data_IF_295098845004
#
_entry.id   IF_295098845004
#
_cell.length_a   1.000
_cell.length_b   1.000
_cell.length_c   1.000
_cell.angle_alpha   90.00
_cell.angle_beta   90.00
_cell.angle_gamma   90.00
#
_symmetry.space_group_name_H-M   'P 1'
#
loop_
_entity.id
_entity.type
_entity.pdbx_description
1 polymer ?
#
# COMPACT_ATOMS: atom_id res chain seq x y z
N UNK A 1 84.96 4.47 5.01
CA UNK A 1 83.85 4.90 4.10
C UNK A 1 82.56 3.49 4.66
N UNK A 2 81.56 4.25 4.79
CA UNK A 2 80.26 3.62 5.23
C UNK A 2 79.56 2.47 3.61
N UNK A 3 79.19 1.58 4.49
CA UNK A 3 77.58 0.91 4.01
C UNK A 3 76.84 0.44 4.65
N UNK A 4 75.48 0.37 4.82
CA UNK A 4 74.40 0.38 5.96
C UNK A 4 74.10 -1.09 6.19
N UNK A 5 73.66 -1.34 7.19
CA UNK A 5 72.72 -1.86 8.07
C UNK A 5 71.38 -2.13 7.35
N UNK A 6 71.03 -3.22 6.85
CA UNK A 6 69.93 -3.64 6.74
C UNK A 6 68.49 -3.78 7.75
N UNK A 7 68.28 -2.73 8.10
CA UNK A 7 67.20 -2.72 9.62
C UNK A 7 65.63 -3.39 8.75
N UNK A 8 65.35 -4.85 9.35
CA UNK A 8 64.17 -5.07 9.14
C UNK A 8 62.89 -4.14 10.23
N UNK A 9 61.63 -3.54 9.26
CA UNK A 9 60.97 -3.17 9.92
C UNK A 9 60.50 -3.97 10.94
N UNK A 10 60.56 -3.78 12.05
CA UNK A 10 59.94 -3.93 13.47
C UNK A 10 58.09 -3.50 13.31
N UNK A 11 57.92 -2.58 12.29
CA UNK A 11 56.78 -2.12 11.91
C UNK A 11 54.99 -2.91 11.85
N UNK A 12 55.23 -3.80 11.60
CA UNK A 12 54.17 -5.07 11.31
C UNK A 12 53.36 -5.75 12.19
N UNK A 13 53.87 -5.48 13.42
CA UNK A 13 52.84 -5.86 15.20
C UNK A 13 51.77 -5.20 14.72
N UNK A 14 51.61 -3.82 14.58
CA UNK A 14 50.44 -3.54 14.92
C UNK A 14 49.25 -3.32 13.66
N UNK A 15 49.89 -4.16 12.66
CA UNK A 15 49.14 -4.16 11.42
C UNK A 15 48.56 -6.16 11.29
N UNK A 16 49.45 -6.42 12.11
CA UNK A 16 49.07 -8.07 12.27
C UNK A 16 48.04 -8.16 13.39
N UNK A 17 47.97 -7.12 14.44
CA UNK A 17 46.82 -7.20 15.56
C UNK A 17 45.66 -6.52 15.13
N UNK A 18 45.47 -6.05 13.92
CA UNK A 18 44.73 -5.04 13.47
C UNK A 18 43.67 -6.10 12.76
N UNK A 19 44.88 -7.04 11.79
CA UNK A 19 43.84 -8.43 10.79
C UNK A 19 43.28 -9.20 11.35
N UNK A 20 43.57 -9.48 12.98
CA UNK A 20 43.10 -10.41 14.08
C UNK A 20 41.65 -10.21 14.28
N UNK A 21 41.22 -8.87 15.04
CA UNK A 21 40.16 -7.93 14.99
C UNK A 21 38.94 -8.05 14.16
N UNK A 22 39.56 -7.91 12.99
CA UNK A 22 38.35 -8.13 11.65
C UNK A 22 38.47 -9.06 11.12
N UNK A 23 39.43 -10.53 11.89
CA UNK A 23 38.79 -12.13 12.01
C UNK A 23 37.58 -12.34 12.82
N UNK A 24 37.73 -11.54 14.34
CA UNK A 24 36.76 -11.90 15.04
C UNK A 24 35.34 -11.44 15.12
N UNK A 25 35.57 -10.20 13.77
CA UNK A 25 33.91 -9.60 14.12
C UNK A 25 33.36 -10.57 12.94
N UNK A 26 34.03 -11.02 11.71
CA UNK A 26 33.95 -11.53 10.45
C UNK A 26 33.20 -13.15 10.88
N UNK A 27 33.50 -13.36 11.97
CA UNK A 27 33.25 -14.96 12.73
C UNK A 27 31.67 -14.68 13.08
N UNK A 28 31.47 -13.49 13.52
CA UNK A 28 29.80 -13.02 14.28
C UNK A 28 28.94 -13.44 13.47
N UNK A 29 28.85 -13.14 12.10
CA UNK A 29 27.87 -13.03 11.21
C UNK A 29 27.26 -14.18 10.12
N UNK A 30 28.13 -15.26 10.49
CA UNK A 30 27.31 -16.55 9.67
C UNK A 30 26.98 -17.45 10.82
N UNK A 31 25.26 -17.06 11.08
CA UNK A 31 24.80 -18.47 11.20
C UNK A 31 23.41 -17.80 11.87
N UNK A 32 22.84 -17.27 10.56
CA UNK A 32 20.79 -17.36 10.84
C UNK A 32 20.68 -18.33 9.77
N UNK A 33 20.98 -19.39 10.06
CA UNK A 33 20.32 -20.77 9.58
C UNK A 33 18.50 -20.16 10.43
N UNK A 34 17.13 -20.35 9.38
CA UNK A 34 15.89 -19.87 9.82
C UNK A 34 15.70 -21.38 10.54
N UNK A 35 16.06 -21.17 12.06
CA UNK A 35 14.64 -21.51 12.62
C UNK A 35 13.45 -21.17 12.74
N UNK A 36 12.94 -21.63 12.34
CA UNK A 36 10.97 -22.02 11.89
C UNK A 36 11.23 -22.12 13.41
N UNK A 37 9.93 -21.09 13.85
CA UNK A 37 9.24 -21.51 15.57
C UNK A 37 9.23 -22.76 15.71
N UNK A 38 10.44 -23.76 16.14
CA UNK A 38 10.06 -24.86 16.55
C UNK A 38 9.30 -24.57 18.30
N UNK A 39 7.89 -24.73 18.08
CA UNK A 39 7.12 -25.10 19.74
C UNK A 39 7.75 -25.99 20.83
N UNK A 40 8.15 -25.08 21.57
CA UNK A 40 9.07 -25.34 22.39
C UNK A 40 8.81 -26.71 23.16
N UNK A 41 8.91 -27.89 22.72
CA UNK A 41 9.07 -29.17 23.32
C UNK A 41 10.59 -29.61 22.79
N UNK A 42 11.60 -29.95 23.66
CA UNK A 42 12.84 -30.77 23.27
C UNK A 42 13.76 -29.88 22.62
N UNK A 43 14.51 -28.94 23.49
CA UNK A 43 15.96 -28.96 23.44
C UNK A 43 16.58 -29.86 24.05
N UNK A 44 17.49 -30.61 23.14
CA UNK A 44 18.50 -31.93 23.52
C UNK A 44 19.37 -32.11 24.56
N UNK A 45 18.94 -32.99 25.76
CA UNK A 45 19.74 -33.04 26.98
C UNK A 45 20.82 -32.53 27.31
N UNK A 46 21.68 -32.71 25.89
CA UNK A 46 23.37 -32.51 26.02
C UNK A 46 23.35 -31.12 26.54
N UNK A 47 22.97 -30.29 25.89
CA UNK A 47 23.20 -28.63 25.50
C UNK A 47 22.82 -28.01 27.11
N UNK A 48 21.56 -28.91 27.97
CA UNK A 48 21.42 -28.42 29.33
C UNK A 48 22.11 -28.72 30.31
N UNK A 49 23.20 -29.70 29.96
CA UNK A 49 24.39 -29.97 31.22
C UNK A 49 25.60 -28.88 31.09
N UNK A 50 26.24 -28.45 29.99
CA UNK A 50 27.21 -27.79 29.67
C UNK A 50 26.86 -26.65 30.34
N UNK A 51 26.06 -25.95 30.36
CA UNK A 51 25.57 -24.55 31.08
C UNK A 51 25.31 -24.62 32.57
N UNK A 52 25.30 -25.66 33.48
CA UNK A 52 25.21 -25.97 34.78
C UNK A 52 26.23 -25.81 35.50
N UNK A 53 27.60 -25.89 34.44
CA UNK A 53 28.77 -26.27 35.39
C UNK A 53 29.40 -24.89 35.26
N UNK A 54 29.20 -23.92 34.07
CA UNK A 54 29.82 -22.89 33.64
C UNK A 54 29.59 -21.93 34.97
N UNK A 55 28.73 -21.91 35.95
CA UNK A 55 28.55 -21.19 36.93
C UNK A 55 29.17 -21.14 38.22
N UNK A 56 30.26 -20.23 38.93
CA UNK A 56 30.92 -20.51 40.53
C UNK A 56 29.04 -21.18 41.55
N UNK A 57 30.10 -21.19 42.23
CA UNK A 57 29.18 -21.81 43.69
C UNK A 57 28.59 -20.38 44.53
N UNK A 58 28.98 -19.08 44.06
CA UNK A 58 28.68 -18.25 44.70
C UNK A 58 27.76 -17.38 43.51
N UNK A 59 27.22 -17.44 42.13
CA UNK A 59 26.76 -17.02 40.80
C UNK A 59 25.40 -18.15 41.33
N UNK A 60 25.89 -19.37 41.65
CA UNK A 60 24.61 -20.41 42.15
C UNK A 60 23.54 -19.91 43.40
N UNK A 61 24.74 -19.70 44.34
CA UNK A 61 23.98 -18.62 44.85
C UNK A 61 22.97 -17.43 44.95
N UNK A 62 22.97 -16.60 44.11
CA UNK A 62 22.79 -15.26 43.41
C UNK A 62 21.43 -15.96 42.29
N UNK A 63 21.74 -16.62 41.44
CA UNK A 63 20.86 -17.06 41.03
C UNK A 63 19.56 -17.84 41.98
N UNK A 64 19.93 -18.63 42.94
CA UNK A 64 18.77 -19.13 43.47
C UNK A 64 18.30 -18.28 44.58
N UNK A 65 18.89 -17.20 44.73
CA UNK A 65 18.14 -15.95 45.18
C UNK A 65 17.34 -14.81 44.49
N UNK A 66 17.59 -14.52 43.60
CA UNK A 66 16.62 -14.47 42.87
C UNK A 66 15.27 -15.32 42.16
N UNK A 67 15.89 -16.02 41.99
CA UNK A 67 14.43 -17.17 41.84
C UNK A 67 13.81 -17.52 42.63
N UNK A 68 13.68 -16.71 43.69
CA UNK A 68 12.75 -16.49 44.85
C UNK A 68 11.55 -15.83 44.74
N UNK A 69 11.96 -14.67 44.04
CA UNK A 69 11.39 -13.90 43.69
C UNK A 69 10.54 -13.86 42.46
N UNK A 70 8.82 -13.79 42.67
CA UNK A 70 7.91 -14.04 41.45
C UNK A 70 7.93 -12.97 41.06
N UNK A 71 8.13 -12.95 39.82
CA UNK A 71 8.22 -11.75 38.32
C UNK A 71 7.03 -11.96 37.78
N UNK A 72 5.79 -11.12 38.59
CA UNK A 72 4.73 -11.18 37.75
C UNK A 72 4.69 -10.59 36.10
N UNK A 73 4.29 -11.64 34.79
CA UNK A 73 4.17 -11.01 33.66
C UNK A 73 3.72 -9.82 33.37
N UNK A 74 4.21 -8.96 32.96
CA UNK A 74 3.83 -7.81 31.93
C UNK A 74 2.09 -8.38 31.48
N UNK A 75 1.42 -6.89 31.25
CA UNK A 75 0.06 -7.68 31.10
C UNK A 75 0.11 -7.37 29.28
N UNK A 76 -0.36 -8.13 28.31
CA UNK A 76 0.34 -8.14 27.31
C UNK A 76 -0.13 -6.82 26.47
N UNK A 77 0.51 -6.07 25.78
CA UNK A 77 0.64 -4.55 24.82
C UNK A 77 0.01 -4.63 23.72
N UNK A 78 -1.20 -4.02 23.57
CA UNK A 78 -1.77 -4.19 22.39
C UNK A 78 -0.53 -4.50 21.05
N UNK A 79 0.74 -3.58 20.97
CA UNK A 79 1.43 -3.42 20.19
C UNK A 79 2.44 -5.05 19.96
N UNK A 80 1.80 -6.03 21.02
CA UNK A 80 2.22 -7.26 20.71
C UNK A 80 1.67 -7.86 19.99
N UNK A 81 0.00 -7.69 19.67
CA UNK A 81 -0.88 -8.46 19.01
C UNK A 81 -0.82 -7.99 17.78
N UNK A 82 -0.64 -6.18 17.76
CA UNK A 82 -0.84 -5.36 16.00
C UNK A 82 0.50 -4.20 16.17
N UNK A 83 1.53 -5.37 15.37
CA UNK A 83 2.66 -4.25 15.59
C UNK A 83 2.53 -3.01 14.81
N UNK A 84 1.83 -3.10 13.28
CA UNK A 84 1.33 -2.04 12.54
C UNK A 84 -0.44 -2.41 13.00
N UNK A 85 -0.87 -1.37 13.24
CA UNK A 85 -2.51 -1.14 13.38
C UNK A 85 -2.83 -0.68 11.89
N UNK A 86 -1.77 0.48 10.87
CA UNK A 86 -2.64 1.24 10.07
C UNK A 86 -3.00 0.47 8.75
N UNK A 87 -3.22 -0.85 8.46
CA UNK A 87 -3.74 -1.28 7.27
C UNK A 87 -5.28 -2.05 7.77
N UNK A 88 -5.50 -2.49 9.00
CA UNK A 88 -6.06 -2.47 9.42
C UNK A 88 -7.45 -1.38 10.03
N UNK A 89 -6.78 0.02 9.93
CA UNK A 89 -7.36 1.02 10.22
C UNK A 89 -7.41 1.40 8.91
N UNK A 90 -7.06 1.65 7.77
CA UNK A 90 -7.38 1.75 6.22
C UNK A 90 -8.69 1.21 5.99
N UNK A 91 -8.74 -0.16 6.01
CA UNK A 91 -9.39 -1.68 5.96
C UNK A 91 -10.96 -1.12 6.32
N UNK A 92 -10.96 -0.27 7.56
CA UNK A 92 -12.50 -0.65 7.77
C UNK A 92 -12.81 0.87 8.11
N UNK A 93 -12.05 1.89 7.41
CA UNK A 93 -12.37 3.44 7.30
C UNK A 93 -13.01 2.94 5.73
N UNK A 94 -12.04 2.06 4.65
CA UNK A 94 -12.85 2.15 3.37
C UNK A 94 -13.71 1.23 3.34
N UNK A 95 -14.13 0.15 4.41
CA UNK A 95 -15.62 -0.08 4.19
C UNK A 95 -17.06 0.71 5.35
N UNK A 96 -16.43 1.52 5.72
CA UNK A 96 -17.82 2.37 6.64
C UNK A 96 -17.86 3.23 5.56
N UNK A 97 -16.72 4.05 4.43
CA UNK A 97 -16.92 5.03 3.75
C UNK A 97 -17.77 4.51 2.22
N UNK A 98 -17.44 2.97 1.55
CA UNK A 98 -18.18 2.15 0.65
C UNK A 98 -18.40 0.69 0.88
N UNK A 99 -19.32 0.83 1.87
CA UNK A 99 -19.89 -0.49 2.55
C UNK A 99 -20.18 -1.39 1.37
N UNK A 100 -20.73 -1.39 0.20
CA UNK A 100 -20.93 -1.77 -1.25
C UNK A 100 -19.41 -2.47 -1.98
N UNK A 101 -18.40 -1.92 -1.78
CA UNK A 101 -17.45 -2.10 -2.12
C UNK A 101 -17.20 -1.79 -3.73
N UNK A 102 -18.55 -0.68 -4.09
CA UNK A 102 -18.52 -0.99 -5.84
C UNK A 102 -17.72 0.42 -5.82
N UNK A 103 -17.13 1.55 -4.97
CA UNK A 103 -16.05 2.36 -5.58
C UNK A 103 -14.98 1.66 -5.50
N UNK A 104 -14.29 1.56 -4.56
CA UNK A 104 -13.69 0.56 -4.62
C UNK A 104 -13.04 -0.90 -5.88
N UNK A 105 -14.29 -1.18 -6.03
CA UNK A 105 -14.20 -1.79 -7.31
C UNK A 105 -14.15 -1.10 -8.68
N UNK A 106 -14.99 -0.32 -8.93
CA UNK A 106 -14.82 0.66 -10.08
C UNK A 106 -13.39 1.24 -10.46
N UNK A 107 -12.41 1.51 -9.38
CA UNK A 107 -11.40 1.71 -9.53
C UNK A 107 -9.87 0.46 -9.02
N UNK A 108 -10.54 -0.78 -8.91
CA UNK A 108 -9.42 -1.56 -9.07
C UNK A 108 -8.43 -1.95 -9.94
N UNK A 109 -7.23 -2.24 -9.64
CA UNK A 109 -6.19 -3.20 -10.80
C UNK A 109 -6.42 -3.87 -11.60
N UNK A 110 -6.92 -4.99 -10.51
CA UNK A 110 -6.82 -6.20 -11.25
C UNK A 110 -8.50 -6.94 -11.86
N UNK A 111 -9.67 -5.70 -11.89
CA UNK A 111 -10.50 -5.79 -12.75
C UNK A 111 -10.23 -5.15 -14.16
N UNK A 112 -10.87 -5.67 -15.18
CA UNK A 112 -10.82 -4.68 -16.67
C UNK A 112 -12.13 -4.37 -16.49
N UNK A 113 -13.24 -4.64 -16.16
CA UNK A 113 -14.19 -2.85 -16.50
C UNK A 113 -13.90 -2.04 -15.58
N UNK A 114 -13.08 -2.06 -14.56
CA UNK A 114 -12.69 -1.04 -13.95
C UNK A 114 -12.38 0.29 -14.71
N UNK A 115 -12.56 1.68 -14.13
CA UNK A 115 -12.41 2.69 -14.96
C UNK A 115 -10.47 2.64 -15.05
N UNK A 116 -10.29 3.02 -16.68
CA UNK A 116 -9.04 3.01 -16.81
C UNK A 116 -8.69 4.84 -17.26
N UNK A 117 -7.49 5.03 -17.04
CA UNK A 117 -6.80 6.07 -17.49
C UNK A 117 -6.95 6.48 -18.94
N UNK A 118 -7.49 8.19 -19.34
CA UNK A 118 -8.15 7.97 -20.37
C UNK A 118 -9.68 7.69 -20.75
N UNK A 119 -9.99 7.49 -20.26
CA UNK A 119 -11.63 7.35 -20.05
C UNK A 119 -12.22 8.65 -19.40
N UNK A 120 -13.60 8.88 -19.96
CA UNK A 120 -14.46 9.89 -19.59
C UNK A 120 -15.59 9.72 -18.69
N UNK A 121 -15.27 10.26 -17.62
CA UNK A 121 -15.91 9.52 -16.31
C UNK A 121 -16.71 11.69 -16.07
N UNK A 122 -17.96 10.46 -15.34
CA UNK A 122 -18.98 12.19 -14.67
C UNK A 122 -19.10 11.81 -13.15
N UNK A 123 -18.90 12.62 -12.60
CA UNK A 123 -18.71 13.13 -10.93
C UNK A 123 -19.98 13.57 -10.62
N UNK A 124 -21.12 12.91 -9.83
CA UNK A 124 -21.86 13.45 -9.26
C UNK A 124 -21.68 13.55 -8.14
N UNK A 125 -21.70 14.82 -7.61
CA UNK A 125 -21.77 15.32 -6.12
C UNK A 125 -23.00 15.20 -5.61
N UNK A 126 -23.12 15.90 -4.18
CA UNK A 126 -23.96 15.77 -3.52
C UNK A 126 -25.06 17.17 -3.49
N UNK A 127 -24.28 18.01 -4.08
CA UNK A 127 -24.40 19.66 -3.80
C UNK A 127 -23.49 19.82 -5.55
N UNK A 128 -24.51 20.62 -6.81
CA UNK A 128 -23.53 21.94 -7.83
C UNK A 128 -24.33 20.50 -9.11
N UNK A 129 -23.36 20.98 -10.21
CA UNK A 129 -24.06 20.59 -11.30
C UNK A 129 -22.26 19.03 -11.40
N UNK A 130 -22.75 18.06 -12.13
CA UNK A 130 -22.02 16.70 -12.33
C UNK A 130 -21.15 17.52 -13.20
N UNK A 131 -19.57 16.88 -12.43
CA UNK A 131 -18.29 17.51 -13.32
C UNK A 131 -18.19 16.36 -14.39
N UNK A 132 -18.28 16.12 -15.35
CA UNK A 132 -17.96 15.65 -16.73
C UNK A 132 -16.40 15.64 -17.10
N UNK A 133 -15.39 14.64 -17.17
CA UNK A 133 -14.11 15.25 -17.69
C UNK A 133 -13.13 13.56 -18.12
N UNK A 134 -11.83 13.85 -19.10
CA UNK A 134 -11.41 12.96 -19.03
C UNK A 134 -10.40 12.99 -17.72
N UNK A 135 -10.40 11.40 -17.77
CA UNK A 135 -9.81 10.73 -16.65
C UNK A 135 -7.73 10.59 -16.84
N UNK A 136 -7.10 11.50 -16.30
CA UNK A 136 -5.65 12.03 -16.17
C UNK A 136 -5.42 10.88 -15.72
N UNK A 137 -5.24 10.63 -14.41
CA UNK A 137 -4.66 10.03 -13.03
C UNK A 137 -5.64 9.96 -11.97
N UNK A 138 -5.00 8.99 -11.48
CA UNK A 138 -5.33 8.40 -10.07
C UNK A 138 -4.11 8.53 -8.64
N UNK A 139 -4.93 9.21 -7.73
CA UNK A 139 -3.13 8.63 -6.69
C UNK A 139 -4.24 7.42 -5.26
N UNK A 140 -3.30 6.80 -5.41
CA UNK A 140 -4.15 5.35 -4.78
C UNK A 140 -3.28 5.46 -3.11
N UNK A 141 -3.84 6.22 -2.68
CA UNK A 141 -3.58 6.54 -0.93
C UNK A 141 -4.69 5.56 0.29
N UNK A 142 -5.08 4.43 0.36
CA UNK A 142 -5.89 3.82 1.08
C UNK A 142 -7.44 4.83 0.73
N UNK A 143 -7.72 5.03 1.69
CA UNK A 143 -9.36 6.18 2.01
C UNK A 143 -8.77 7.26 1.05
N UNK A 144 -7.86 7.84 0.96
CA UNK A 144 -7.66 9.49 0.18
C UNK A 144 -7.12 9.26 -1.11
N UNK A 145 -8.00 7.86 -1.50
CA UNK A 145 -7.91 7.78 -3.16
C UNK A 145 -8.18 9.04 -3.88
N UNK A 146 -8.16 9.47 -4.55
CA UNK A 146 -8.05 10.37 -5.74
C UNK A 146 -8.42 10.56 -7.62
N UNK A 147 -8.92 10.85 -8.05
CA UNK A 147 -8.84 11.09 -9.48
C UNK A 147 -9.01 12.42 -9.97
N UNK A 148 -8.04 12.30 -10.94
CA UNK A 148 -7.65 13.83 -11.57
C UNK A 148 -8.59 13.63 -12.95
N UNK A 149 -9.74 14.54 -13.07
CA UNK A 149 -10.50 15.03 -14.43
C UNK A 149 -10.07 16.26 -14.43
N UNK A 150 -10.06 16.05 -15.96
CA UNK A 150 -10.08 17.18 -17.13
C UNK A 150 -11.18 17.61 -18.03
N UNK A 151 -11.77 18.70 -17.86
CA UNK A 151 -13.01 19.20 -19.01
C UNK A 151 -12.98 21.02 -19.63
N UNK A 152 -13.51 20.87 -20.07
CA UNK A 152 -13.60 22.18 -20.03
C UNK A 152 -14.84 22.80 -20.00
N UNK A 153 -15.11 23.76 -19.42
CA UNK A 153 -15.80 25.13 -19.01
C UNK A 153 -15.63 26.05 -20.56
N UNK A 154 -17.15 25.87 -20.59
CA UNK A 154 -17.03 27.33 -22.09
C UNK A 154 -15.67 26.93 -23.05
N UNK A 155 -14.67 27.66 -23.01
CA UNK A 155 -13.59 27.80 -23.52
C UNK A 155 -12.57 27.80 -22.47
N UNK A 156 -12.40 27.59 -21.32
CA UNK A 156 -11.48 27.51 -20.62
C UNK A 156 -11.46 25.71 -19.90
N UNK A 157 -10.01 25.39 -20.02
CA UNK A 157 -10.17 24.17 -19.15
C UNK A 157 -9.45 24.04 -17.46
N UNK A 158 -10.46 23.24 -17.10
CA UNK A 158 -10.66 23.34 -15.74
C UNK A 158 -9.89 21.50 -15.27
N UNK A 159 -9.69 21.72 -14.43
CA UNK A 159 -8.79 20.36 -13.73
C UNK A 159 -9.29 20.02 -12.39
N UNK A 160 -10.19 19.01 -11.34
CA UNK A 160 -10.52 18.88 -10.44
C UNK A 160 -9.87 17.89 -9.59
N UNK A 161 -9.60 17.60 -8.70
CA UNK A 161 -9.47 16.35 -7.99
C UNK A 161 -10.43 15.69 -6.99
N UNK A 162 -11.39 14.42 -7.29
CA UNK A 162 -11.91 14.04 -6.69
C UNK A 162 -11.52 12.76 -5.72
N UNK A 163 -12.21 13.09 -4.26
CA UNK A 163 -11.67 11.97 -3.56
C UNK A 163 -13.30 10.86 -3.73
N UNK A 164 -12.73 9.62 -4.61
CA UNK A 164 -13.77 8.81 -4.44
C UNK A 164 -14.32 7.87 -3.64
N UNK A 165 -13.51 8.17 -1.97
CA UNK A 165 -14.21 7.39 -1.11
C UNK A 165 -15.12 9.25 0.07
N UNK A 166 -15.20 10.42 -0.52
CA UNK A 166 -15.70 11.18 -0.02
C UNK A 166 -17.49 10.93 -0.24
N UNK A 167 -18.44 11.24 1.20
CA UNK A 167 -19.14 10.64 1.11
C UNK A 167 -20.24 12.24 0.48
N UNK A 168 -19.34 13.51 0.15
CA UNK A 168 -20.03 14.39 -0.72
C UNK A 168 -19.96 13.84 -2.30
N UNK A 169 -19.16 12.95 -2.88
CA UNK A 169 -19.36 12.47 -4.04
C UNK A 169 -20.37 11.06 -4.39
N UNK A 170 -21.66 11.52 -4.68
CA UNK A 170 -22.86 10.76 -4.91
C UNK A 170 -22.60 9.14 -5.30
N UNK A 171 -22.08 9.39 -6.74
CA UNK A 171 -21.48 8.40 -7.91
C UNK A 171 -20.45 8.95 -8.79
N UNK A 172 -20.28 8.17 -9.53
CA UNK A 172 -19.42 8.33 -10.38
C UNK A 172 -19.26 6.69 -11.41
N UNK A 173 -19.83 7.43 -12.56
CA UNK A 173 -20.05 6.70 -13.84
C UNK A 173 -18.94 6.99 -15.15
N UNK A 174 -18.65 5.98 -15.65
CA UNK A 174 -18.20 5.97 -17.07
C UNK A 174 -18.88 5.93 -18.14
N UNK A 175 -19.06 7.22 -18.76
CA UNK A 175 -19.79 8.01 -19.71
C UNK A 175 -18.83 6.95 -21.12
N UNK A 176 -17.51 7.05 -20.92
CA UNK A 176 -17.08 6.60 -22.48
C UNK A 176 -15.74 5.98 -21.93
N UNK A 177 -15.48 4.84 -22.55
CA UNK A 177 -14.28 3.85 -22.53
C UNK A 177 -13.42 4.27 -23.94
N UNK A 178 -12.08 4.49 -23.42
CA UNK A 178 -10.89 4.61 -24.53
C UNK A 178 -11.13 3.05 -25.36
N UNK A 179 -11.17 3.50 -26.84
CA UNK A 179 -11.26 2.25 -27.08
C UNK A 179 -10.01 1.40 -27.55
N UNK A 180 -9.10 2.50 -26.91
CA UNK A 180 -7.16 1.56 -26.77
C UNK A 180 -6.50 2.31 -25.54
N UNK A 181 -6.13 0.99 -24.83
CA UNK A 181 -5.42 1.79 -23.79
C UNK A 181 -4.36 2.33 -23.69
N UNK A 182 -4.63 3.33 -22.47
CA UNK A 182 -3.43 4.56 -22.40
C UNK A 182 -2.23 3.66 -22.02
N UNK A 183 -0.87 4.33 -22.66
CA UNK A 183 0.49 3.05 -22.74
C UNK A 183 1.08 4.55 -21.58
N UNK A 184 0.79 5.16 -20.60
CA UNK A 184 1.26 5.79 -19.95
C UNK A 184 0.23 5.73 -18.52
N UNK A 185 0.57 5.79 -17.48
CA UNK A 185 -0.05 6.19 -15.95
C UNK A 185 -0.88 7.32 -15.75
N UNK A 186 -0.14 8.52 -16.07
CA UNK A 186 -0.98 9.79 -16.24
C UNK A 186 -0.69 10.50 -17.58
N UNK A 187 -1.93 11.04 -17.78
CA UNK A 187 -2.01 11.46 -19.05
C UNK A 187 -1.96 13.64 -19.21
N UNK A 188 -0.67 14.11 -18.76
CA UNK A 188 -0.95 14.90 -18.05
C UNK A 188 -0.46 15.86 -19.23
N UNK A 189 0.19 15.44 -20.25
CA UNK A 189 0.06 15.37 -21.63
C UNK A 189 -1.23 16.34 -22.56
N UNK A 190 -2.13 16.14 -22.12
CA UNK A 190 -3.50 16.17 -22.23
C UNK A 190 -3.89 17.91 -22.45
N UNK A 191 -3.07 18.67 -21.38
CA UNK A 191 -3.20 20.33 -21.14
C UNK A 191 -2.73 20.71 -22.05
N UNK A 192 -1.71 19.61 -23.15
CA UNK A 192 -1.28 20.52 -24.51
C UNK A 192 -2.59 20.45 -25.56
N UNK A 193 -2.64 21.72 -26.04
CA UNK A 193 -3.94 21.87 -27.40
C UNK A 193 -4.05 20.61 -28.16
N UNK A 194 -2.91 20.21 -28.56
CA UNK A 194 -2.45 19.08 -29.48
C UNK A 194 -3.23 17.50 -28.95
N UNK A 195 -3.54 17.55 -27.69
CA UNK A 195 -3.90 16.26 -27.45
C UNK A 195 -5.22 16.46 -26.17
N UNK A 196 -5.50 17.53 -26.37
CA UNK A 196 -6.67 17.99 -25.04
C UNK A 196 -7.92 17.26 -25.74
N UNK A 197 -8.67 16.82 -25.68
CA UNK A 197 -10.11 16.27 -25.80
C UNK A 197 -11.09 17.44 -25.91
N UNK A 198 -10.78 18.36 -24.99
CA UNK A 198 -11.64 19.46 -25.15
C UNK A 198 -12.99 19.44 -24.40
N UNK A 199 -14.33 20.29 -24.99
CA UNK A 199 -15.34 19.91 -24.04
C UNK A 199 -16.05 18.42 -24.37
N UNK A 200 -16.31 17.87 -23.37
CA UNK A 200 -16.83 16.44 -23.43
C UNK A 200 -18.32 16.11 -23.34
N UNK A 201 -19.03 17.34 -22.83
CA UNK A 201 -20.42 17.77 -23.35
C UNK A 201 -21.35 16.60 -24.13
N UNK A 202 -21.27 16.68 -25.63
CA UNK A 202 -21.79 15.95 -26.55
C UNK A 202 -21.43 14.18 -26.09
N UNK A 203 -20.37 13.73 -25.30
CA UNK A 203 -20.29 12.64 -24.98
C UNK A 203 -21.34 12.67 -23.54
N UNK A 204 -21.51 13.30 -23.27
CA UNK A 204 -22.40 12.86 -21.87
C UNK A 204 -23.73 13.47 -22.21
N UNK A 205 -24.04 13.91 -23.12
CA UNK A 205 -25.63 14.11 -23.55
C UNK A 205 -25.93 13.12 -24.37
N UNK A 206 -25.08 12.12 -25.31
CA UNK A 206 -25.29 10.97 -25.85
C UNK A 206 -25.58 9.59 -25.07
N UNK A 207 -24.87 9.72 -23.53
CA UNK A 207 -24.79 8.96 -22.98
C UNK A 207 -26.25 8.97 -21.99
N UNK A 208 -26.30 10.00 -21.58
CA UNK A 208 -27.64 10.56 -21.10
C UNK A 208 -28.87 9.95 -22.02
N UNK A 209 -28.82 10.28 -23.32
CA UNK A 209 -30.16 9.76 -24.53
C UNK A 209 -29.95 8.46 -24.74
N UNK A 210 -28.94 7.83 -24.90
CA UNK A 210 -29.02 6.17 -24.81
C UNK A 210 -29.69 5.96 -23.04
N UNK A 211 -29.45 6.51 -21.83
CA UNK A 211 -29.66 5.41 -21.23
C UNK A 211 -31.57 6.24 -20.60
N UNK A 212 -31.76 6.95 -21.50
CA UNK A 212 -33.23 7.94 -20.94
C UNK A 212 -34.31 6.95 -22.03
N UNK A 213 -33.71 6.74 -23.55
CA UNK A 213 -34.50 5.67 -23.89
C UNK A 213 -34.27 4.39 -23.67
N UNK A 214 -33.54 3.84 -22.90
CA UNK A 214 -33.18 2.01 -22.54
C UNK A 214 -34.29 2.07 -21.15
N UNK A 215 -34.59 3.29 -20.28
CA UNK A 215 -35.75 3.40 -19.68
C UNK A 215 -36.97 3.60 -19.77
N UNK A 216 -37.21 4.24 -20.63
CA UNK A 216 -38.27 4.48 -21.76
C UNK A 216 -38.65 3.06 -22.28
N UNK A 217 -38.16 2.27 -22.96
CA UNK A 217 -38.72 0.96 -23.36
C UNK A 217 -38.52 0.06 -22.47
N UNK A 218 -37.86 0.03 -21.00
CA UNK A 218 -38.44 -0.94 -19.90
C UNK A 218 -39.88 -0.78 -19.27
N UNK A 219 -40.07 0.29 -19.25
CA UNK A 219 -41.42 0.73 -18.87
C UNK A 219 -42.58 0.64 -19.34
N UNK A 220 -42.37 0.65 -20.93
CA UNK A 220 -43.63 0.10 -22.08
C UNK A 220 -43.57 -1.43 -21.85
N UNK A 221 -43.06 -2.18 -21.76
CA UNK A 221 -43.15 -3.55 -21.95
C UNK A 221 -43.22 -4.07 -20.62
N UNK A 222 -43.30 -3.21 -19.54
CA UNK A 222 -43.85 -3.77 -18.08
C UNK A 222 -45.08 -3.62 -18.05
N UNK A 223 -45.75 -2.35 -18.46
CA UNK A 223 -47.13 -1.89 -18.61
C UNK A 223 -48.04 -2.93 -19.50
N UNK A 224 -47.69 -3.68 -20.51
CA UNK A 224 -48.02 -4.96 -21.48
C UNK A 224 -48.57 -6.40 -20.73
N UNK A 225 -47.93 -6.36 -19.42
CA UNK A 225 -47.75 -7.71 -18.54
C UNK A 225 -48.90 -8.03 -17.57
N UNK A 226 -49.63 -6.93 -16.88
CA UNK A 226 -50.34 -6.69 -15.90
C UNK A 226 -51.79 -6.36 -16.60
N UNK A 227 -51.80 -6.73 -17.14
CA UNK A 227 -53.57 -6.56 -18.40
C UNK A 227 -53.86 -7.89 -18.68
N UNK A 228 -53.60 -9.37 -18.01
CA UNK A 228 -53.69 -10.00 -18.20
C UNK A 228 -54.48 -11.03 -17.23
#
# INVERSE_FOLDING_TARGET
>A
MNVASVGRPVGCLKTALRRTRFQRSFQRYNSSASLEPRKSTEVQPQFKKAFKNAFSAEQRADIAKVNKFQIYPQVPTIRSTHPDPMPTLLDKQIAKLDPTGARTRLFSKEHADSAKVGDVLMVTTKAGEPFAGAFIQIRRRGQDTAIQLRGQMMKVGVEMWFKIYSPTVTGIDIIWRRPKRARRARLTYMRKPKHDMGSVDQLVFAWKKERYTLRSRAKQTGHGQQRR
#
